data_IF_103740587897
#
_entry.id   IF_103740587897
#
_cell.length_a   1.000
_cell.length_b   1.000
_cell.length_c   1.000
_cell.angle_alpha   90.00
_cell.angle_beta   90.00
_cell.angle_gamma   90.00
#
_symmetry.space_group_name_H-M   'P 1'
#
loop_
_entity.id
_entity.type
_entity.pdbx_description
1 polymer ?
#
# COMPACT_ATOMS: atom_id res chain seq x y z
N UNK A 1 15.19 -30.18 13.56
CA UNK A 1 15.58 -29.08 13.71
C UNK A 1 14.77 -28.38 12.04
N UNK A 2 14.02 -27.87 12.13
CA UNK A 2 13.62 -27.98 10.69
C UNK A 2 12.86 -26.32 10.69
N UNK A 3 12.63 -25.75 11.96
CA UNK A 3 11.59 -24.15 11.99
C UNK A 3 12.46 -22.98 11.81
N UNK A 4 13.72 -23.39 12.06
CA UNK A 4 14.61 -21.68 12.43
C UNK A 4 14.76 -20.97 11.29
N UNK A 5 14.41 -21.51 10.30
CA UNK A 5 15.04 -21.19 8.53
C UNK A 5 13.52 -19.94 8.34
N UNK A 6 12.74 -20.71 8.58
CA UNK A 6 11.21 -20.01 8.29
C UNK A 6 11.01 -18.98 9.01
N UNK A 7 11.46 -18.61 10.48
CA UNK A 7 11.28 -18.00 11.01
C UNK A 7 12.15 -16.35 11.05
N UNK A 8 13.64 -16.72 10.00
CA UNK A 8 14.21 -15.56 9.44
C UNK A 8 14.19 -15.09 8.59
N UNK A 9 13.22 -15.48 7.76
CA UNK A 9 12.91 -15.28 6.19
C UNK A 9 11.64 -14.13 6.61
N UNK A 10 10.54 -14.72 7.50
CA UNK A 10 9.20 -13.84 8.28
C UNK A 10 9.86 -12.55 8.71
N UNK A 11 11.02 -12.79 9.87
CA UNK A 11 11.24 -11.51 10.36
C UNK A 11 12.02 -10.58 9.73
N UNK A 12 12.81 -10.75 8.27
CA UNK A 12 13.13 -10.10 7.18
C UNK A 12 12.28 -9.44 6.59
N UNK A 13 11.20 -10.32 6.36
CA UNK A 13 9.91 -8.99 5.54
C UNK A 13 9.01 -8.43 6.65
N UNK A 14 8.85 -9.02 7.93
CA UNK A 14 7.86 -7.65 8.53
C UNK A 14 8.96 -6.68 8.92
N UNK A 15 10.80 -6.74 8.94
CA UNK A 15 11.50 -5.60 9.36
C UNK A 15 11.29 -4.67 8.26
N UNK A 16 11.08 -4.89 6.64
CA UNK A 16 11.02 -4.92 5.29
C UNK A 16 9.77 -3.91 5.45
N UNK A 17 8.96 -4.29 5.99
CA UNK A 17 7.46 -4.54 5.88
C UNK A 17 6.85 -3.12 6.79
N UNK A 18 7.94 -2.91 7.67
CA UNK A 18 7.97 -1.86 9.18
C UNK A 18 9.04 -0.36 9.04
N UNK A 19 9.66 -0.86 7.80
CA UNK A 19 10.42 0.10 7.35
C UNK A 19 9.55 1.71 6.20
N UNK A 20 8.59 1.29 5.86
CA UNK A 20 7.97 2.24 4.87
C UNK A 20 6.87 2.86 5.42
N UNK A 21 6.96 3.28 7.02
CA UNK A 21 5.66 3.92 7.36
C UNK A 21 5.86 5.14 7.21
N UNK A 22 5.38 5.55 5.97
CA UNK A 22 4.71 6.48 5.38
C UNK A 22 3.21 6.68 4.48
N UNK A 23 2.35 6.53 5.18
CA UNK A 23 1.49 6.62 4.55
C UNK A 23 0.86 8.19 4.13
N UNK A 24 0.87 8.50 2.86
CA UNK A 24 -0.26 9.48 2.18
C UNK A 24 -1.36 8.73 2.48
N UNK A 25 -2.57 9.61 3.14
CA UNK A 25 -3.17 9.33 3.09
C UNK A 25 -4.20 9.87 1.95
N UNK A 26 -3.48 10.86 1.17
CA UNK A 26 -3.94 11.50 0.17
C UNK A 26 -3.22 11.67 -1.11
N UNK A 27 -4.06 11.40 -1.98
CA UNK A 27 -3.17 11.07 -3.41
C UNK A 27 -3.71 11.71 -4.72
N UNK A 28 -3.03 12.35 -5.78
CA UNK A 28 -3.27 13.16 -7.17
C UNK A 28 -3.14 12.63 -8.26
N UNK A 29 -3.30 12.75 -9.30
CA UNK A 29 -3.44 12.11 -10.21
C UNK A 29 -2.04 12.13 -11.30
N UNK A 30 -1.22 11.89 -11.98
CA UNK A 30 0.20 12.55 -12.24
C UNK A 30 -0.71 12.96 -13.86
N UNK A 31 -1.44 12.34 -14.54
CA UNK A 31 -1.61 12.59 -16.34
C UNK A 31 -3.35 12.26 -16.35
N UNK A 32 -3.90 12.85 -15.22
CA UNK A 32 -5.43 12.37 -15.54
C UNK A 32 -6.06 11.44 -14.97
N UNK A 33 -5.39 10.50 -15.84
CA UNK A 33 -6.23 9.25 -15.36
C UNK A 33 -5.33 8.26 -14.60
N UNK A 34 -6.07 7.18 -13.74
CA UNK A 34 -5.46 6.39 -13.13
C UNK A 34 -5.65 4.70 -12.93
N UNK A 35 -4.83 4.33 -13.08
CA UNK A 35 -4.98 2.67 -13.23
C UNK A 35 -4.80 1.66 -11.63
N UNK A 36 -6.17 1.35 -11.69
CA UNK A 36 -6.17 0.86 -9.70
C UNK A 36 -6.31 -0.71 -10.20
N UNK A 37 -5.41 -1.93 -9.65
CA UNK A 37 -5.50 -3.29 -9.50
C UNK A 37 -5.12 -3.98 -8.42
N UNK A 38 -6.34 -4.70 -8.06
CA UNK A 38 -6.63 -5.03 -6.39
C UNK A 38 -5.60 -6.89 -6.85
N UNK A 39 -4.65 -6.82 -5.94
CA UNK A 39 -3.86 -8.43 -6.26
C UNK A 39 -4.13 -9.25 -4.73
N UNK A 40 -3.68 -10.49 -4.59
CA UNK A 40 -3.92 -11.51 -3.44
C UNK A 40 -2.06 -11.67 -3.20
N UNK A 41 -1.93 -11.00 -1.57
CA UNK A 41 -0.77 -11.16 -1.08
C UNK A 41 0.04 -13.11 -1.31
N UNK A 42 -1.22 -13.86 -1.35
CA UNK A 42 -0.66 -15.43 -1.51
C UNK A 42 -1.13 -16.12 -2.34
N UNK A 43 -1.62 -15.34 -3.39
CA UNK A 43 -2.46 -16.10 -4.74
C UNK A 43 -1.44 -15.45 -5.95
N UNK A 44 -0.09 -16.29 -6.68
CA UNK A 44 0.33 -15.99 -7.71
C UNK A 44 -0.38 -14.70 -8.59
N UNK A 45 0.03 -14.02 -8.70
CA UNK A 45 0.05 -12.64 -9.85
C UNK A 45 -1.70 -12.35 -10.03
N UNK A 46 -2.73 -12.89 -9.64
CA UNK A 46 -3.88 -12.75 -10.29
C UNK A 46 -4.41 -11.77 -9.57
N UNK A 47 -5.61 -10.79 -10.58
CA UNK A 47 -6.37 -9.75 -9.77
C UNK A 47 -7.14 -10.61 -8.93
N UNK A 48 -7.58 -9.53 -7.67
CA UNK A 48 -8.31 -9.59 -6.73
C UNK A 48 -9.82 -8.85 -6.90
N UNK A 49 -10.41 -9.68 -7.82
CA UNK A 49 -12.01 -9.37 -8.30
C UNK A 49 -13.18 -8.55 -7.48
N UNK A 50 -13.06 -9.04 -6.26
CA UNK A 50 -14.04 -8.99 -5.34
C UNK A 50 -13.75 -8.33 -4.18
N UNK A 51 -12.29 -7.49 -3.98
CA UNK A 51 -12.19 -6.37 -2.89
C UNK A 51 -12.92 -5.16 -3.99
N UNK A 52 -13.58 -4.82 -2.75
CA UNK A 52 -14.60 -3.10 -3.19
C UNK A 52 -13.18 -2.00 -2.75
N UNK A 53 -13.38 -1.05 -3.24
CA UNK A 53 -12.56 0.13 -3.00
C UNK A 53 -13.33 1.12 -3.55
N UNK A 54 -13.07 2.16 -2.64
CA UNK A 54 -13.96 3.40 -3.22
C UNK A 54 -12.68 4.57 -3.53
N UNK A 55 -13.05 5.17 -3.70
CA UNK A 55 -12.76 7.48 -4.23
C UNK A 55 -13.16 8.49 -3.06
N UNK A 56 -12.90 8.79 -2.35
CA UNK A 56 -13.01 10.18 -1.29
C UNK A 56 -12.87 11.24 -1.80
N UNK A 57 -13.41 12.24 -1.05
CA UNK A 57 -12.61 13.56 -1.23
C UNK A 57 -11.29 13.41 -0.17
N UNK A 58 -10.30 14.58 -1.01
CA UNK A 58 -8.89 14.46 0.16
C UNK A 58 -9.22 14.91 1.48
N UNK A 59 -10.51 15.42 2.39
CA UNK A 59 -10.80 15.73 3.39
C UNK A 59 -12.24 15.34 4.16
N UNK A 60 -12.30 13.62 3.37
CA UNK A 60 -13.16 13.05 3.53
C UNK A 60 -13.02 12.08 5.40
N UNK A 61 -13.80 12.15 6.21
CA UNK A 61 -13.72 10.99 7.02
C UNK A 61 -14.63 9.34 6.58
N UNK A 62 -13.48 8.65 6.19
CA UNK A 62 -14.02 7.28 5.57
C UNK A 62 -15.06 6.71 6.54
N UNK A 63 -15.04 6.60 8.23
CA UNK A 63 -15.86 5.96 8.88
C UNK A 63 -17.32 6.56 8.58
N UNK A 64 -17.60 7.99 7.90
CA UNK A 64 -18.97 8.89 7.79
C UNK A 64 -19.08 9.11 6.40
N UNK A 65 -18.36 8.93 6.13
CA UNK A 65 -18.41 9.60 3.81
C UNK A 65 -19.20 8.69 3.40
N UNK A 66 -19.74 8.96 2.17
CA UNK A 66 -20.23 8.02 1.12
C UNK A 66 -18.88 8.04 -0.16
N UNK A 67 -18.74 7.29 -0.39
CA UNK A 67 -17.89 6.98 -1.71
C UNK A 67 -18.20 8.00 -2.84
N UNK A 68 -17.26 8.33 -3.47
CA UNK A 68 -17.09 9.69 -5.06
C UNK A 68 -17.94 8.70 -6.04
N UNK A 69 -16.56 7.41 -5.89
CA UNK A 69 -16.54 6.22 -7.16
C UNK A 69 -16.48 5.13 -6.27
N UNK A 70 -16.77 4.27 -6.72
CA UNK A 70 -16.01 2.73 -6.27
C UNK A 70 -16.55 1.90 -7.47
N UNK A 71 -15.47 0.77 -7.18
CA UNK A 71 -14.98 -0.26 -8.18
C UNK A 71 -14.59 -1.46 -7.27
N UNK A 72 -15.07 -2.80 -8.18
CA UNK A 72 -14.30 -4.37 -7.51
C UNK A 72 -13.37 -4.84 -8.55
N UNK A 73 -11.88 -4.69 -7.40
CA UNK A 73 -10.58 -5.57 -7.72
C UNK A 73 -10.23 -4.18 -9.28
N UNK A 74 -10.43 -4.05 -10.04
CA UNK A 74 -9.53 -3.28 -11.47
C UNK A 74 -10.68 -2.14 -11.47
N UNK A 75 -9.99 -0.84 -11.20
CA UNK A 75 -10.47 0.49 -11.65
C UNK A 75 -9.95 0.95 -12.43
N UNK A 76 -9.82 1.52 -13.86
CA UNK A 76 -9.28 2.60 -14.93
C UNK A 76 -10.73 4.07 -14.28
N UNK A 77 -9.82 4.58 -13.74
CA UNK A 77 -10.96 5.84 -13.08
C UNK A 77 -10.06 6.78 -14.19
N UNK A 78 -11.13 7.71 -15.11
CA UNK A 78 -10.81 9.04 -15.86
C UNK A 78 -11.13 10.51 -14.87
N UNK A 79 -10.29 10.96 -14.91
CA UNK A 79 -10.13 12.43 -14.23
C UNK A 79 -10.39 13.56 -15.49
N UNK A 80 -11.88 14.07 -15.35
CA UNK A 80 -12.00 15.27 -16.18
C UNK A 80 -12.50 16.79 -15.20
N UNK A 81 -11.26 17.96 -15.81
CA UNK A 81 -11.47 19.00 -15.06
C UNK A 81 -12.90 19.81 -15.54
N UNK A 82 -13.83 20.23 -14.23
CA UNK A 82 -14.82 20.69 -14.72
C UNK A 82 -14.61 22.09 -14.04
N UNK A 83 -14.65 23.29 -14.29
CA UNK A 83 -14.53 24.48 -13.74
C UNK A 83 -13.43 24.70 -12.65
N UNK A 84 -13.57 24.43 -11.59
CA UNK A 84 -12.92 24.23 -9.99
C UNK A 84 -13.32 22.54 -10.00
N UNK A 85 -13.50 21.74 -10.02
CA UNK A 85 -14.18 20.51 -9.75
C UNK A 85 -13.23 19.81 -10.62
N UNK A 86 -13.09 18.08 -10.14
CA UNK A 86 -13.01 16.91 -11.24
C UNK A 86 -13.75 16.10 -11.27
N UNK A 87 -14.66 15.97 -12.32
CA UNK A 87 -15.08 14.33 -12.64
C UNK A 87 -14.42 13.20 -12.67
N UNK A 88 -14.94 12.50 -11.51
CA UNK A 88 -14.47 11.35 -11.93
C UNK A 88 -15.50 10.35 -12.61
N UNK A 89 -14.82 9.51 -12.88
CA UNK A 89 -15.61 8.03 -13.95
C UNK A 89 -14.91 6.96 -13.91
N UNK A 90 -15.78 5.75 -13.76
CA UNK A 90 -14.84 4.14 -14.13
C UNK A 90 -16.23 3.07 -14.75
N UNK A 91 -16.44 2.84 -15.48
CA UNK A 91 -16.88 2.10 -16.25
C UNK A 91 -18.42 2.79 -15.96
N UNK A 92 -19.30 3.29 -16.43
CA UNK A 92 -20.88 3.35 -15.68
C UNK A 92 -21.31 3.92 -14.44
N UNK A 93 -20.43 4.37 -13.83
CA UNK A 93 -20.26 5.81 -12.60
C UNK A 93 -19.37 6.34 -12.67
N UNK A 94 -20.20 7.75 -12.14
CA UNK A 94 -19.52 8.88 -12.28
C UNK A 94 -20.27 9.84 -10.73
N UNK A 95 -18.89 10.42 -10.18
CA UNK A 95 -18.95 11.20 -9.31
C UNK A 95 -17.74 12.69 -9.54
N UNK A 96 -18.06 13.98 -8.75
CA UNK A 96 -17.33 14.76 -8.61
C UNK A 96 -16.44 15.03 -7.34
N UNK A 97 -15.27 15.60 -7.27
CA UNK A 97 -14.22 15.80 -6.75
C UNK A 97 -14.48 17.16 -6.55
N UNK A 98 -14.22 18.07 -4.86
CA UNK A 98 -14.84 19.10 -5.56
C UNK A 98 -13.80 20.02 -4.55
N UNK A 99 -13.05 21.24 -5.96
CA UNK A 99 -12.02 22.11 -5.64
C UNK A 99 -10.66 21.67 -5.88
N UNK A 100 -10.30 20.46 -5.86
CA UNK A 100 -8.49 19.94 -6.19
C UNK A 100 -9.36 18.55 -6.92
N UNK A 101 -8.54 17.66 -7.27
CA UNK A 101 -8.36 16.45 -8.10
C UNK A 101 -7.42 15.63 -6.98
N UNK A 102 -7.36 16.21 -5.74
CA UNK A 102 -6.91 15.06 -4.32
C UNK A 102 -7.69 14.18 -3.76
N UNK A 103 -7.58 12.87 -3.85
CA UNK A 103 -8.34 12.34 -3.28
C UNK A 103 -7.83 10.78 -2.26
N UNK A 104 -8.74 10.55 -1.11
CA UNK A 104 -8.16 9.24 -0.56
C UNK A 104 -8.96 8.21 -1.16
N UNK A 105 -8.25 6.86 -1.16
CA UNK A 105 -8.82 5.87 -1.38
C UNK A 105 -8.94 4.74 -0.34
N UNK A 106 -10.22 4.28 -0.27
CA UNK A 106 -10.76 3.63 0.81
C UNK A 106 -10.67 1.86 0.42
N UNK A 107 -10.59 0.92 1.59
CA UNK A 107 -10.78 -0.13 0.98
C UNK A 107 -12.51 -0.98 1.83
N UNK A 108 -13.15 -1.36 1.64
CA UNK A 108 -14.22 -1.55 1.78
C UNK A 108 -14.41 -2.90 2.39
N UNK A 109 -14.19 -2.86 4.01
CA UNK A 109 -14.55 -4.34 4.90
C UNK A 109 -15.16 -4.15 5.94
N UNK A 110 -16.09 -5.55 5.84
CA UNK A 110 -16.85 -5.91 6.93
C UNK A 110 -17.80 -4.84 7.32
N UNK A 111 -18.56 -4.26 6.54
CA UNK A 111 -19.62 -3.09 6.69
C UNK A 111 -19.18 -1.67 6.85
N UNK A 112 -17.78 -1.31 6.62
CA UNK A 112 -16.91 0.00 6.58
C UNK A 112 -15.97 0.44 5.89
N UNK A 113 -15.47 1.26 5.91
CA UNK A 113 -14.45 1.86 4.86
C UNK A 113 -12.83 2.38 5.90
N UNK A 114 -12.28 1.13 5.28
CA UNK A 114 -10.54 1.87 6.21
C UNK A 114 -10.15 2.64 4.92
N UNK A 115 -8.92 3.47 5.41
CA UNK A 115 -7.64 4.16 5.32
C UNK A 115 -6.69 2.79 4.62
N UNK A 116 -5.76 2.96 3.64
CA UNK A 116 -4.47 2.47 3.62
C UNK A 116 -3.71 2.66 5.26
N UNK A 117 -3.17 1.89 5.27
CA UNK A 117 -2.15 1.06 6.36
C UNK A 117 -0.87 1.61 6.01
N UNK A 118 0.00 1.35 4.71
CA UNK A 118 1.09 1.20 4.75
C UNK A 118 0.93 1.78 2.63
N UNK A 119 2.01 2.30 1.85
CA UNK A 119 2.31 2.35 0.82
C UNK A 119 4.25 2.21 0.30
N UNK A 120 4.21 1.45 -0.80
CA UNK A 120 5.64 1.62 -1.19
C UNK A 120 6.00 1.90 -2.97
N UNK A 121 6.60 2.95 -2.90
CA UNK A 121 6.66 3.31 -4.36
C UNK A 121 7.90 2.60 -5.21
N UNK A 122 7.67 2.27 -6.37
CA UNK A 122 8.49 1.85 -6.90
C UNK A 122 9.11 2.29 -7.77
N UNK A 123 9.13 3.95 -7.63
CA UNK A 123 9.72 4.72 -8.70
C UNK A 123 8.84 4.78 -10.17
N UNK A 124 8.48 4.27 -11.06
CA UNK A 124 7.66 4.82 -12.17
C UNK A 124 6.22 4.99 -12.32
N UNK A 125 5.60 5.61 -11.22
CA UNK A 125 4.27 6.30 -11.14
C UNK A 125 3.62 5.06 -10.48
N UNK A 126 4.10 4.33 -10.16
CA UNK A 126 3.80 2.37 -9.73
C UNK A 126 3.45 2.90 -8.22
N UNK A 127 2.74 2.69 -7.12
CA UNK A 127 2.28 2.40 -6.03
C UNK A 127 1.81 1.12 -5.90
N UNK A 128 2.18 0.33 -4.61
CA UNK A 128 1.96 -0.54 -3.99
C UNK A 128 0.71 0.20 -2.67
N UNK A 129 -0.55 -0.17 -2.21
CA UNK A 129 -1.23 0.28 -1.36
C UNK A 129 -1.24 -0.45 -0.39
N UNK A 130 -1.35 -0.85 0.84
CA UNK A 130 -1.83 -2.19 1.69
C UNK A 130 -2.79 -1.39 2.43
N UNK A 131 -4.16 -2.35 2.71
CA UNK A 131 -5.07 -1.76 3.90
C UNK A 131 -5.09 -3.41 4.53
N UNK A 132 -5.88 -3.09 5.46
CA UNK A 132 -5.94 -4.02 6.68
C UNK A 132 -7.43 -3.72 7.11
N UNK A 133 -7.80 -5.20 7.33
CA UNK A 133 -9.52 -5.15 7.90
C UNK A 133 -9.20 -5.37 8.91
N UNK A 134 -8.52 -5.75 10.11
CA UNK A 134 -8.06 -5.30 11.31
C UNK A 134 -8.42 -6.49 12.15
N UNK A 135 -8.75 -8.11 11.15
CA UNK A 135 -8.61 -8.92 11.96
C UNK A 135 -8.41 -10.33 11.92
N UNK A 136 -7.24 -10.30 12.51
CA UNK A 136 -5.97 -11.57 12.58
C UNK A 136 -4.99 -11.64 11.40
N UNK A 137 -4.32 -12.32 11.24
CA UNK A 137 -2.87 -12.39 10.63
C UNK A 137 -2.47 -13.08 9.17
N UNK A 138 -3.63 -12.22 8.52
CA UNK A 138 -3.62 -12.63 7.35
C UNK A 138 -4.65 -11.82 6.27
N UNK A 139 -4.84 -10.49 6.51
CA UNK A 139 -5.56 -9.89 5.91
C UNK A 139 -5.30 -8.55 5.40
N UNK A 140 -4.23 -8.41 4.98
CA UNK A 140 -3.89 -7.45 4.20
C UNK A 140 -4.09 -7.68 2.75
N UNK A 141 -5.22 -6.20 2.21
CA UNK A 141 -5.36 -5.86 0.92
C UNK A 141 -4.34 -5.49 0.10
N UNK A 142 -3.78 -5.68 -0.47
CA UNK A 142 -2.78 -4.74 -1.44
C UNK A 142 -4.01 -4.16 -2.87
N UNK A 143 -3.57 -3.05 -3.56
CA UNK A 143 -3.65 -2.13 -4.51
C UNK A 143 -2.77 -2.19 -5.42
N UNK A 144 -2.54 -1.98 -6.48
CA UNK A 144 -1.74 -1.44 -7.05
C UNK A 144 -1.93 -0.57 -7.79
N UNK A 145 -1.36 0.69 -7.85
CA UNK A 145 -2.17 2.15 -8.27
C UNK A 145 -1.20 2.53 -9.19
N UNK A 146 -1.36 3.47 -10.50
CA UNK A 146 -0.47 3.56 -11.24
C UNK A 146 -0.93 5.05 -11.45
N UNK A 147 -0.22 5.59 -11.89
CA UNK A 147 -0.15 7.05 -12.77
C UNK A 147 -0.86 8.07 -10.94
N UNK A 148 -0.42 7.50 -10.25
CA UNK A 148 -0.57 8.18 -8.71
C UNK A 148 0.69 9.01 -8.09
N UNK A 149 0.61 9.90 -7.27
CA UNK A 149 2.13 10.61 -6.48
C UNK A 149 0.95 11.12 -5.23
N UNK A 150 1.41 10.77 -4.30
CA UNK A 150 1.16 11.05 -2.51
C UNK A 150 1.10 12.49 -2.30
N UNK A 151 0.40 12.94 -2.40
CA UNK A 151 -0.03 14.53 -1.58
C UNK A 151 0.75 14.51 -0.47
N UNK A 152 1.65 15.23 -0.18
CA UNK A 152 3.08 15.18 0.94
C UNK A 152 1.88 15.86 1.77
N UNK A 153 1.00 14.95 3.02
CA UNK A 153 -0.01 15.84 4.00
C UNK A 153 1.11 16.44 4.72
N UNK A 154 0.09 17.93 5.17
CA UNK A 154 1.08 18.82 6.14
C UNK A 154 1.07 18.16 7.07
N UNK A 155 0.24 17.06 7.30
CA UNK A 155 0.62 16.26 9.18
C UNK A 155 2.03 16.18 8.86
N UNK A 156 3.13 16.46 9.98
CA UNK A 156 4.38 15.77 9.74
C UNK A 156 4.33 14.35 9.80
N UNK A 157 5.15 13.93 8.46
CA UNK A 157 5.84 13.14 8.62
C UNK A 157 6.78 12.74 9.79
N UNK A 158 6.42 12.69 10.78
CA UNK A 158 7.43 11.96 11.43
C UNK A 158 8.33 10.77 11.28
N UNK A 159 8.56 11.65 9.99
CA UNK A 159 10.47 10.66 9.39
C UNK A 159 11.08 10.36 11.03
N UNK A 160 10.74 9.33 11.94
CA UNK A 160 11.16 8.71 12.95
C UNK A 160 12.52 8.68 12.02
N UNK A 161 13.80 9.16 12.66
CA UNK A 161 15.00 8.94 12.14
C UNK A 161 15.45 7.51 12.30
N UNK A 162 14.82 6.48 11.55
CA UNK A 162 15.05 5.13 12.09
C UNK A 162 17.31 5.54 12.68
N UNK A 163 16.88 5.00 14.08
CA UNK A 163 18.21 4.84 15.02
C UNK A 163 19.43 4.21 13.87
N UNK A 164 20.42 4.74 14.42
CA UNK A 164 21.34 3.82 12.93
C UNK A 164 21.36 2.49 13.44
N UNK A 165 20.77 2.05 14.93
CA UNK A 165 21.08 0.95 15.27
C UNK A 165 19.96 -0.50 14.21
N UNK A 166 18.65 0.27 13.74
CA UNK A 166 17.97 -0.35 12.86
C UNK A 166 19.14 -1.12 11.74
N UNK A 167 19.51 0.28 10.70
CA UNK A 167 20.83 -0.22 9.93
C UNK A 167 22.20 -1.38 10.41
N UNK A 168 22.60 -0.77 11.82
CA UNK A 168 23.40 -1.94 11.80
C UNK A 168 23.11 -3.05 12.42
N UNK A 169 21.54 -3.43 13.08
CA UNK A 169 21.13 -4.73 13.33
C UNK A 169 20.55 -5.44 12.17
N UNK A 170 20.13 -4.81 10.28
CA UNK A 170 19.87 -4.98 9.81
C UNK A 170 21.41 -5.97 8.76
N UNK A 171 22.40 -5.11 8.87
CA UNK A 171 23.79 -5.57 8.65
C UNK A 171 24.07 -6.36 9.55
N UNK A 172 24.01 -6.42 10.50
CA UNK A 172 24.41 -7.64 11.58
C UNK A 172 23.83 -9.21 10.99
N UNK A 173 21.97 -9.03 11.03
CA UNK A 173 21.33 -10.22 10.32
C UNK A 173 22.14 -10.34 9.04
N UNK A 174 22.10 -9.82 7.98
CA UNK A 174 22.57 -10.23 6.74
C UNK A 174 24.06 -10.93 6.94
N UNK A 175 24.62 -10.39 8.10
CA UNK A 175 26.44 -10.47 8.10
C UNK A 175 26.32 -11.92 8.78
N UNK A 176 25.54 -12.30 10.01
CA UNK A 176 25.22 -13.69 10.03
C UNK A 176 24.84 -14.69 9.39
N UNK A 177 23.93 -14.38 8.33
CA UNK A 177 23.12 -15.13 7.57
C UNK A 177 24.38 -15.52 6.40
N UNK A 178 24.98 -14.42 6.26
CA UNK A 178 26.38 -14.81 5.13
C UNK A 178 27.93 -15.71 5.69
N UNK A 179 27.74 -15.43 7.32
CA UNK A 179 28.79 -16.06 7.63
C UNK A 179 28.15 -17.29 8.35
N UNK A 180 27.15 -17.42 8.35
CA UNK A 180 26.47 -19.00 8.66
C UNK A 180 26.61 -20.10 7.58
N UNK A 181 26.66 -19.67 6.37
CA UNK A 181 26.97 -20.55 5.36
C UNK A 181 27.88 -21.42 5.60
N UNK A 182 29.73 -21.01 6.26
CA UNK A 182 30.64 -21.66 6.35
C UNK A 182 30.55 -22.55 7.53
N UNK A 183 30.35 -23.46 8.11
CA UNK A 183 30.19 -24.29 9.08
C UNK A 183 29.49 -26.00 8.90
N UNK A 184 31.13 -26.21 7.58
CA UNK A 184 29.95 -28.19 7.21
C UNK A 184 31.28 -28.09 6.30
N UNK A 185 33.00 -28.72 6.43
CA UNK A 185 33.09 -29.84 7.77
C UNK A 185 34.56 -29.82 7.49
N UNK A 186 35.53 -30.20 9.05
CA UNK A 186 36.35 -30.90 8.99
C UNK A 186 36.26 -32.07 8.99
N UNK A 187 36.46 -32.65 8.51
CA UNK A 187 36.96 -34.00 8.69
C UNK A 187 38.47 -34.51 8.72
N UNK A 188 38.79 -34.52 10.04
CA UNK A 188 40.02 -35.13 10.48
C UNK A 188 40.48 -36.69 9.66
N UNK A 189 41.36 -36.79 9.51
CA UNK A 189 41.96 -38.21 9.05
C UNK A 189 43.59 -38.23 9.28
#
# INVERSE_FOLDING_TARGET
>A
MKNISTIKHWLGVALFAVSTVSSAAVWEPNDGDINLISINPMGFAFPVLTDTFGIFEDNADLQSAAPVLTFDGVGAVSFTKIGSDYTISNEGASGTLLGSNQFQIGFYSQNGWSSEVANLNFGSDANLLVFNDGLSSNNAHFLYAFDITAVASSLPVVGVPLPGAIWLMGSAVLGFLVTGRRKSLTTFA
#
